data_IF_806161916969
#
_entry.id   IF_806161916969
#
_cell.length_a   1.000
_cell.length_b   1.000
_cell.length_c   1.000
_cell.angle_alpha   90.00
_cell.angle_beta   90.00
_cell.angle_gamma   90.00
#
_symmetry.space_group_name_H-M   'P 1'
#
loop_
_entity.id
_entity.type
_entity.pdbx_description
1 polymer ?
#
# COMPACT_ATOMS: atom_id res chain seq x y z
N UNK A 1 -4.45 -12.00 -16.78
CA UNK A 1 -3.87 -11.46 -15.66
C UNK A 1 -2.62 -11.72 -16.05
N UNK A 2 -1.91 -12.70 -16.15
CA UNK A 2 -0.24 -13.44 -16.34
C UNK A 2 -0.34 -11.85 -17.46
N UNK A 3 -0.28 -11.70 -18.46
CA UNK A 3 -0.23 -11.47 -19.77
C UNK A 3 -0.02 -10.06 -19.76
N UNK A 4 -0.72 -9.37 -18.60
CA UNK A 4 -0.87 -7.95 -18.64
C UNK A 4 0.37 -7.27 -17.64
N UNK A 5 0.50 -8.56 -16.59
CA UNK A 5 1.56 -8.71 -15.46
C UNK A 5 2.74 -8.47 -16.14
N UNK A 6 2.95 -9.63 -17.54
CA UNK A 6 4.35 -9.72 -18.11
C UNK A 6 4.63 -8.26 -18.79
N UNK A 7 3.24 -7.74 -19.74
CA UNK A 7 3.24 -6.58 -20.64
C UNK A 7 3.84 -5.39 -19.64
N UNK A 8 3.35 -5.27 -18.35
CA UNK A 8 3.54 -4.57 -17.50
C UNK A 8 5.18 -4.56 -17.49
N UNK A 9 5.94 -5.58 -16.92
CA UNK A 9 7.24 -5.82 -16.71
C UNK A 9 8.01 -5.35 -17.94
N UNK A 10 7.50 -5.60 -18.72
CA UNK A 10 8.50 -5.71 -20.06
C UNK A 10 8.45 -3.98 -20.66
N UNK A 11 7.01 -3.49 -20.08
CA UNK A 11 7.59 -1.66 -20.29
C UNK A 11 7.98 -0.79 -19.36
N UNK A 12 7.95 -1.37 -17.78
CA UNK A 12 8.67 -0.67 -16.94
C UNK A 12 10.04 -1.30 -16.09
N UNK A 13 10.74 -2.18 -16.86
CA UNK A 13 11.40 -2.81 -16.48
C UNK A 13 11.66 -3.33 -14.70
N UNK A 14 10.67 -3.25 -14.28
CA UNK A 14 10.20 -4.08 -12.84
C UNK A 14 8.79 -4.71 -12.93
N UNK A 15 8.97 -5.49 -11.74
CA UNK A 15 7.28 -5.39 -10.86
C UNK A 15 7.69 -5.59 -9.56
N UNK A 16 6.57 -5.65 -9.01
CA UNK A 16 6.30 -5.79 -7.65
C UNK A 16 5.95 -7.43 -6.83
N UNK A 17 6.77 -7.31 -5.68
CA UNK A 17 5.99 -8.54 -5.34
C UNK A 17 5.73 -8.50 -3.93
N UNK A 18 4.72 -8.95 -2.91
CA UNK A 18 4.64 -9.25 -1.50
C UNK A 18 5.18 -10.42 -0.76
N UNK A 19 6.63 -9.96 -0.05
CA UNK A 19 6.81 -11.20 0.84
C UNK A 19 7.83 -10.68 1.64
N UNK A 20 7.88 -11.58 2.60
CA UNK A 20 8.81 -11.41 3.92
C UNK A 20 9.55 -10.55 4.45
N UNK A 21 9.24 -9.16 5.06
CA UNK A 21 10.57 -8.13 5.08
C UNK A 21 11.95 -9.01 5.71
N UNK A 22 12.62 -8.12 4.91
CA UNK A 22 14.29 -8.57 5.54
C UNK A 22 14.95 -7.47 6.56
N UNK A 23 13.80 -6.62 6.76
CA UNK A 23 14.27 -5.59 8.24
C UNK A 23 14.11 -6.67 9.46
N UNK A 24 15.69 -6.60 10.42
CA UNK A 24 15.57 -7.34 11.12
C UNK A 24 15.15 -7.31 12.30
N UNK A 25 13.50 -7.25 12.50
CA UNK A 25 12.51 -6.83 13.55
C UNK A 25 11.14 -8.00 13.39
N UNK A 26 10.58 -7.96 14.80
CA UNK A 26 9.60 -9.74 14.80
C UNK A 26 8.84 -9.08 14.22
N UNK A 27 8.53 -7.88 14.11
CA UNK A 27 6.84 -7.30 13.88
C UNK A 27 7.15 -6.70 12.45
N UNK A 28 8.23 -6.97 11.80
CA UNK A 28 8.43 -6.10 10.32
C UNK A 28 7.48 -7.02 9.52
N UNK A 29 6.92 -8.10 9.38
CA UNK A 29 5.55 -9.04 8.65
C UNK A 29 6.03 -8.87 7.33
N UNK A 30 5.16 -8.38 6.52
CA UNK A 30 5.94 -8.76 4.87
C UNK A 30 6.02 -7.70 4.54
N UNK A 31 6.82 -7.07 3.55
CA UNK A 31 7.36 -5.93 2.45
C UNK A 31 6.74 -6.25 1.23
N UNK A 32 7.32 -4.80 0.61
CA UNK A 32 6.68 -4.97 -1.08
C UNK A 32 7.96 -5.08 -1.21
N UNK A 33 8.76 -5.51 -2.40
CA UNK A 33 9.83 -6.00 -3.16
C UNK A 33 9.91 -5.69 -4.41
N UNK A 34 10.75 -4.93 -4.79
CA UNK A 34 11.26 -4.64 -6.19
C UNK A 34 11.92 -5.42 -6.78
N UNK A 35 11.62 -5.94 -8.12
CA UNK A 35 12.43 -6.98 -8.68
C UNK A 35 12.60 -6.29 -10.24
N UNK A 36 14.12 -6.43 -10.41
CA UNK A 36 14.26 -5.46 -11.60
C UNK A 36 15.03 -4.43 -11.36
N UNK A 37 14.64 -3.34 -12.45
CA UNK A 37 15.24 -1.74 -11.64
C UNK A 37 13.93 -0.60 -11.88
N UNK A 38 13.59 0.07 -10.75
CA UNK A 38 13.30 1.40 -11.28
C UNK A 38 14.26 2.75 -11.09
N UNK A 39 14.30 3.20 -12.39
CA UNK A 39 14.99 4.99 -12.33
C UNK A 39 14.90 5.78 -10.83
N UNK A 40 15.51 6.45 -10.69
CA UNK A 40 15.21 7.83 -10.22
C UNK A 40 13.89 8.29 -10.37
N UNK A 41 12.89 8.67 -9.52
CA UNK A 41 11.58 9.45 -9.42
C UNK A 41 10.85 8.51 -9.69
N UNK A 42 11.24 6.80 -10.40
CA UNK A 42 9.64 6.24 -10.50
C UNK A 42 8.90 5.84 -9.77
N UNK A 43 7.53 6.35 -10.41
CA UNK A 43 6.24 6.09 -9.67
C UNK A 43 6.47 4.24 -8.97
N UNK A 44 6.77 3.34 -8.35
CA UNK A 44 6.86 2.04 -8.08
C UNK A 44 5.26 1.79 -7.14
N UNK A 45 4.47 2.28 -6.75
CA UNK A 45 3.49 1.70 -6.13
C UNK A 45 2.56 2.98 -5.87
N UNK A 46 1.26 2.68 -5.81
CA UNK A 46 -0.26 3.60 -5.08
C UNK A 46 -0.11 2.80 -3.86
N UNK A 47 -0.74 4.04 -3.34
CA UNK A 47 -1.54 3.33 -1.92
C UNK A 47 -2.73 3.83 -1.71
N UNK A 48 -3.58 2.78 -2.14
CA UNK A 48 -5.24 3.03 -2.38
C UNK A 48 -5.88 2.67 -0.94
N UNK A 49 -6.68 3.68 -1.17
CA UNK A 49 -7.46 3.63 -0.10
C UNK A 49 -8.90 4.22 0.26
N UNK A 50 -9.81 4.05 0.82
CA UNK A 50 -10.90 5.33 1.42
C UNK A 50 -10.38 6.56 1.98
N UNK A 51 -10.37 7.78 1.09
CA UNK A 51 -10.52 8.95 1.40
C UNK A 51 -10.78 10.02 2.09
N UNK A 52 -10.21 10.09 3.40
CA UNK A 52 -11.04 11.36 4.98
C UNK A 52 -11.13 12.39 4.75
N UNK A 53 -11.66 13.53 4.44
CA UNK A 53 -11.46 15.11 4.94
C UNK A 53 -10.98 15.15 6.18
N UNK A 54 -10.70 16.16 6.92
CA UNK A 54 -11.29 16.40 8.43
C UNK A 54 -12.09 16.90 8.79
N UNK A 55 -13.35 17.33 8.04
CA UNK A 55 -14.19 17.23 8.20
C UNK A 55 -15.12 15.58 8.72
N UNK A 56 -14.63 14.34 7.76
CA UNK A 56 -15.09 13.79 7.90
C UNK A 56 -14.84 12.34 8.83
N UNK A 57 -13.96 12.75 9.45
CA UNK A 57 -13.06 11.96 10.42
C UNK A 57 -13.62 11.27 11.49
N UNK A 58 -14.68 11.67 11.63
CA UNK A 58 -16.17 11.13 12.57
C UNK A 58 -16.68 9.79 11.84
N UNK A 59 -16.54 9.64 10.40
CA UNK A 59 -16.71 8.42 9.81
C UNK A 59 -15.71 7.09 9.30
N UNK A 60 -14.55 7.48 10.00
CA UNK A 60 -13.76 6.81 9.60
C UNK A 60 -13.72 5.23 11.34
N UNK A 61 -13.79 4.18 10.38
CA UNK A 61 -14.04 3.32 11.67
C UNK A 61 -12.98 3.27 12.71
N UNK A 62 -13.34 2.79 13.29
CA UNK A 62 -12.40 3.04 15.09
C UNK A 62 -12.37 4.42 15.78
N UNK A 63 -12.72 5.39 14.76
CA UNK A 63 -12.60 7.04 15.37
C UNK A 63 -13.10 7.27 16.77
N UNK A 64 -12.59 7.93 17.86
CA UNK A 64 -10.95 8.12 17.40
C UNK A 64 -10.05 7.94 17.21
N UNK A 65 -9.75 6.46 17.89
CA UNK A 65 -8.54 5.39 17.68
C UNK A 65 -8.21 4.76 16.53
N UNK A 66 -8.12 5.38 15.19
CA UNK A 66 -8.38 5.21 14.32
C UNK A 66 -7.04 3.65 13.74
N UNK A 67 -5.87 4.27 14.63
CA UNK A 67 -4.68 3.01 14.23
C UNK A 67 -4.94 2.09 15.24
N UNK A 68 -6.04 1.99 15.94
CA UNK A 68 -5.57 0.51 16.94
C UNK A 68 -6.34 -0.21 16.05
N UNK A 69 -5.41 -1.72 15.68
CA UNK A 69 -5.70 -2.73 14.93
C UNK A 69 -5.61 -2.31 13.37
N UNK A 70 -4.92 -1.17 12.95
CA UNK A 70 -5.55 -0.61 11.65
C UNK A 70 -3.83 -0.19 11.13
N UNK A 71 -2.92 -1.21 10.92
CA UNK A 71 -1.93 -0.65 10.11
C UNK A 71 -1.70 -0.12 9.08
N UNK A 72 -3.39 -0.10 8.11
CA UNK A 72 -3.32 0.43 6.68
C UNK A 72 -3.60 1.79 6.50
N UNK A 73 -3.20 2.92 8.01
CA UNK A 73 -3.76 3.79 7.86
C UNK A 73 -2.70 5.13 7.69
N UNK A 74 -2.95 5.88 6.95
CA UNK A 74 -1.41 7.04 6.13
C UNK A 74 -2.21 8.60 6.24
N UNK A 75 -2.21 9.77 7.33
CA UNK A 75 -2.08 10.61 7.10
C UNK A 75 -1.48 11.44 6.04
N UNK A 76 -1.91 12.17 5.53
CA UNK A 76 -1.51 13.34 3.95
C UNK A 76 -1.33 14.60 5.09
N UNK A 77 -0.77 15.38 4.49
CA UNK A 77 0.04 16.91 4.72
C UNK A 77 -1.06 17.57 4.55
N UNK A 78 -2.17 17.83 3.77
CA UNK A 78 -3.17 18.45 3.76
C UNK A 78 -4.91 18.23 4.71
N UNK A 79 -4.24 17.14 6.26
CA UNK A 79 -4.96 16.52 6.11
C UNK A 79 -6.25 16.16 6.67
N UNK A 80 -5.80 15.46 5.56
CA UNK A 80 -6.53 14.07 4.71
C UNK A 80 -6.04 12.51 5.39
N UNK A 81 -7.11 11.59 5.49
CA UNK A 81 -6.57 10.40 5.70
C UNK A 81 -7.12 9.14 5.01
N UNK A 82 -6.13 8.33 4.59
CA UNK A 82 -6.53 6.98 3.89
C UNK A 82 -6.44 5.96 4.56
N UNK A 83 -7.57 5.45 4.47
CA UNK A 83 -7.74 3.64 5.04
C UNK A 83 -8.06 3.03 3.90
N UNK A 84 -6.79 2.34 3.84
CA UNK A 84 -6.34 0.89 3.08
C UNK A 84 -6.93 -0.26 3.83
N UNK A 85 -6.97 -0.27 4.49
CA UNK A 85 -7.49 -1.63 5.40
C UNK A 85 -8.48 -2.32 4.72
N UNK A 86 -9.38 -1.70 3.57
CA UNK A 86 -10.43 -2.46 2.58
C UNK A 86 -9.59 -3.38 1.44
N UNK A 87 -8.29 -2.89 1.40
CA UNK A 87 -7.49 -3.41 0.56
C UNK A 87 -6.47 -4.18 0.64
N UNK A 88 -6.19 -4.00 2.18
CA UNK A 88 -5.23 -5.06 2.57
C UNK A 88 -4.24 -5.48 2.12
N UNK A 89 -3.92 -6.68 1.82
CA UNK A 89 -2.47 -7.31 1.41
C UNK A 89 -2.68 -7.04 -0.40
N UNK A 90 -3.88 -6.62 -0.75
CA UNK A 90 -4.31 -7.08 -2.08
C UNK A 90 -4.96 -8.29 -2.41
N UNK A 91 -5.97 -8.15 -3.70
CA UNK A 91 -6.34 -9.18 -3.73
C UNK A 91 -5.73 -10.18 -3.87
N UNK A 92 -6.16 -12.10 -3.44
CA UNK A 92 -5.16 -13.21 -3.21
C UNK A 92 -5.37 -14.10 -4.83
N UNK A 93 -6.50 -13.14 -5.73
CA UNK A 93 -6.54 -13.80 -7.12
C UNK A 93 -5.51 -13.13 -8.44
N UNK A 94 -4.50 -12.09 -7.68
CA UNK A 94 -3.74 -11.59 -8.60
C UNK A 94 -2.75 -12.49 -9.24
#
# INVERSE_FOLDING_TARGET
MADLAVALRERLGFCLRVARSSVPHREAGNGLWLEGRAPLGSVVALYPGVVYSSEQYRFIPGYPAIDKGNSYIVGRYDGAVIDAKPWGAGDPAG
#
